data_IF_357202204215
#
_entry.id   IF_357202204215
#
_cell.length_a   1.000
_cell.length_b   1.000
_cell.length_c   1.000
_cell.angle_alpha   90.00
_cell.angle_beta   90.00
_cell.angle_gamma   90.00
#
_symmetry.space_group_name_H-M   'P 1'
#
loop_
_entity.id
_entity.type
_entity.pdbx_description
1 polymer ?
#
# COMPACT_ATOMS: atom_id res chain seq x y z
N UNK A 1 -20.11 -3.35 -1.86
CA UNK A 1 -18.91 -3.92 -1.69
C UNK A 1 -17.88 -2.61 -1.79
N UNK A 2 -16.71 -2.24 -1.23
CA UNK A 2 -16.05 -0.65 -2.40
C UNK A 2 -14.87 -1.73 -3.56
N UNK A 3 -14.53 -0.72 -4.41
CA UNK A 3 -13.41 -0.99 -5.26
C UNK A 3 -12.13 -1.29 -4.49
N UNK A 4 -11.47 -1.77 -5.14
CA UNK A 4 -10.29 -2.40 -4.82
C UNK A 4 -9.32 -1.19 -4.75
N UNK A 5 -8.57 -0.95 -3.52
CA UNK A 5 -7.66 0.32 -3.88
C UNK A 5 -6.64 0.40 -3.07
N UNK A 6 -5.23 1.02 -3.24
CA UNK A 6 -3.83 1.06 -2.04
C UNK A 6 -4.45 2.08 -1.14
N UNK A 7 -4.56 1.74 0.19
CA UNK A 7 -4.58 2.44 1.30
C UNK A 7 -3.51 3.05 1.78
N UNK A 8 -3.74 4.62 1.67
CA UNK A 8 -2.23 5.15 2.65
C UNK A 8 -2.40 4.69 4.61
N UNK A 9 -1.82 4.57 5.20
CA UNK A 9 -1.50 4.35 6.67
C UNK A 9 -1.22 5.96 7.29
N UNK A 10 -0.22 7.07 6.16
CA UNK A 10 -0.97 8.26 6.90
C UNK A 10 -1.90 9.04 6.44
N UNK A 11 -2.69 9.54 7.17
CA UNK A 11 -3.53 10.35 6.25
C UNK A 11 -3.42 11.62 5.56
N UNK A 12 -2.64 12.26 5.41
CA UNK A 12 -1.96 13.03 4.32
C UNK A 12 -1.92 13.13 3.08
N UNK A 13 -1.97 11.26 3.02
CA UNK A 13 -2.10 10.98 1.46
C UNK A 13 -3.16 10.41 1.26
N UNK A 14 -3.75 10.26 0.10
CA UNK A 14 -5.18 9.31 -0.37
C UNK A 14 -4.88 8.48 -0.92
N UNK A 15 -5.67 7.54 -0.87
CA UNK A 15 -5.76 6.21 -1.27
C UNK A 15 -5.86 5.92 -2.92
N UNK A 16 -5.13 5.71 -3.55
CA UNK A 16 -4.88 5.28 -4.74
C UNK A 16 -5.78 4.53 -5.41
N UNK A 17 -6.61 4.88 -6.33
CA UNK A 17 -7.19 4.72 -7.10
C UNK A 17 -6.90 4.65 -8.64
N UNK A 18 -6.87 4.05 -9.59
CA UNK A 18 -7.36 2.40 -9.40
C UNK A 18 -6.53 1.45 -9.62
N UNK A 19 -6.90 0.57 -8.55
CA UNK A 19 -5.59 -0.16 -8.09
C UNK A 19 -5.82 -1.81 -9.67
N UNK A 20 -6.57 -1.74 -10.34
CA UNK A 20 -6.37 -2.27 -11.52
C UNK A 20 -5.39 -2.29 -12.65
N UNK A 21 -4.99 -1.21 -12.75
CA UNK A 21 -3.65 -1.14 -13.57
C UNK A 21 -2.83 -1.14 -12.79
N UNK A 22 -2.95 -1.69 -11.69
CA UNK A 22 -1.35 -1.71 -10.69
C UNK A 22 -1.47 -3.60 -11.01
N UNK A 23 -0.02 -3.77 -11.16
CA UNK A 23 -0.05 -4.86 -10.68
C UNK A 23 0.66 -5.38 -8.99
N UNK A 24 0.04 -6.73 -7.87
CA UNK A 24 0.55 -6.61 -6.93
C UNK A 24 1.59 -7.62 -7.14
N UNK A 25 3.19 -6.71 -6.65
CA UNK A 25 4.48 -7.17 -6.83
C UNK A 25 4.85 -8.24 -6.13
N UNK A 26 4.54 -8.14 -5.12
CA UNK A 26 4.45 -9.30 -3.85
C UNK A 26 3.81 -8.49 -2.62
N UNK A 27 3.55 -9.40 -1.35
CA UNK A 27 3.19 -9.01 -0.42
C UNK A 27 4.81 -8.99 0.76
N UNK A 28 4.48 -7.73 1.27
CA UNK A 28 5.22 -7.36 3.18
C UNK A 28 5.07 -7.92 3.98
N UNK A 29 5.99 -8.67 4.79
CA UNK A 29 5.95 -9.88 5.79
C UNK A 29 6.55 -9.04 7.02
N UNK A 30 7.82 -8.58 6.37
CA UNK A 30 8.69 -8.11 7.71
C UNK A 30 9.41 -6.93 7.03
N UNK A 31 9.47 -5.73 8.21
CA UNK A 31 10.29 -4.63 8.02
C UNK A 31 11.67 -4.47 8.92
N UNK A 32 12.62 -5.02 8.86
CA UNK A 32 13.93 -4.68 9.71
C UNK A 32 14.59 -3.38 9.17
N UNK A 33 14.38 -2.52 10.66
CA UNK A 33 15.01 -1.38 10.86
C UNK A 33 16.82 -1.80 11.39
N UNK A 34 17.52 -1.02 10.58
CA UNK A 34 18.94 -1.20 11.28
C UNK A 34 19.14 0.20 12.27
N UNK A 35 19.62 -0.25 13.24
CA UNK A 35 20.24 0.30 14.67
C UNK A 35 21.44 0.42 14.73
N UNK A 36 22.00 1.98 14.77
CA UNK A 36 23.49 1.76 15.03
C UNK A 36 23.74 1.81 16.39
#
# INVERSE_FOLDING_TARGET
RGKPCLKAENPKYPNLIPAQELVIQGVMVALIRKVR
#
